data_IF_389769973174
#
_entry.id   IF_389769973174
#
_cell.length_a   1.000
_cell.length_b   1.000
_cell.length_c   1.000
_cell.angle_alpha   90.00
_cell.angle_beta   90.00
_cell.angle_gamma   90.00
#
_symmetry.space_group_name_H-M   'P 1'
#
loop_
_entity.id
_entity.type
_entity.pdbx_description
1 polymer ?
#
# COMPACT_ATOMS: atom_id res chain seq x y z
N UNK A 1 -5.11 -3.67 -18.78
CA UNK A 1 -4.91 -3.55 -16.90
C UNK A 1 -6.67 -3.10 -16.68
N UNK A 2 -6.99 -4.07 -15.52
CA UNK A 2 -8.09 -3.64 -15.28
C UNK A 2 -8.10 -2.05 -14.52
N UNK A 3 -9.30 -1.42 -14.88
CA UNK A 3 -9.51 -0.39 -14.36
C UNK A 3 -10.04 -0.44 -12.99
N UNK A 4 -9.66 0.53 -11.64
CA UNK A 4 -10.75 0.58 -10.55
C UNK A 4 -11.61 0.53 -11.07
N UNK A 5 -12.57 0.08 -10.06
CA UNK A 5 -13.51 -0.52 -10.48
C UNK A 5 -14.48 -0.67 -8.66
N UNK A 6 -15.39 0.14 -8.05
CA UNK A 6 -15.76 0.11 -6.61
C UNK A 6 -16.77 -0.67 -7.04
N UNK A 7 -17.69 -1.77 -5.55
CA UNK A 7 -18.48 -2.47 -5.25
C UNK A 7 -19.84 -2.00 -5.76
N UNK A 8 -20.93 -2.03 -6.35
CA UNK A 8 -22.14 -1.90 -6.47
C UNK A 8 -23.07 -1.54 -5.40
N UNK A 9 -22.52 -2.46 -4.08
CA UNK A 9 -22.87 -2.35 -2.61
C UNK A 9 -23.78 -1.16 -2.48
N UNK A 10 -22.69 -0.01 -2.99
CA UNK A 10 -23.28 1.37 -2.18
C UNK A 10 -22.91 2.06 -3.29
N UNK A 11 -23.79 3.46 -3.30
CA UNK A 11 -23.68 4.64 -3.82
C UNK A 11 -23.60 6.18 -2.99
N UNK A 12 -22.86 6.69 -3.88
CA UNK A 12 -22.86 8.08 -3.06
C UNK A 12 -23.82 8.94 -3.01
N UNK A 13 -24.16 9.37 -1.45
CA UNK A 13 -25.37 10.09 -0.93
C UNK A 13 -25.14 11.23 -0.62
N UNK A 14 -26.31 12.27 -0.58
CA UNK A 14 -25.88 13.76 0.41
C UNK A 14 -25.10 14.56 -0.28
N UNK A 15 -24.06 14.69 0.38
CA UNK A 15 -23.20 15.77 -0.36
C UNK A 15 -21.77 14.93 -0.82
N UNK A 16 -21.61 13.44 -0.62
CA UNK A 16 -20.72 13.11 -1.26
C UNK A 16 -20.07 12.90 -3.02
N UNK A 17 -21.31 13.33 -3.93
CA UNK A 17 -21.20 12.99 -5.70
C UNK A 17 -20.93 14.50 -5.59
N UNK A 18 -20.83 16.06 -5.01
CA UNK A 18 -20.17 17.12 -4.72
C UNK A 18 -18.84 17.09 -4.59
N UNK A 19 -17.97 16.38 -3.43
CA UNK A 19 -17.03 16.31 -2.63
C UNK A 19 -16.65 15.25 -3.75
N UNK A 20 -16.69 13.82 -4.03
CA UNK A 20 -15.79 13.89 -5.29
C UNK A 20 -15.82 14.26 -6.86
N UNK A 21 -16.54 15.26 -7.25
CA UNK A 21 -16.78 15.89 -8.14
C UNK A 21 -15.54 16.48 -8.14
N UNK A 22 -15.71 17.51 -6.80
CA UNK A 22 -14.78 18.57 -6.78
C UNK A 22 -12.98 17.80 -6.47
N UNK A 23 -12.89 17.38 -5.64
CA UNK A 23 -11.70 16.61 -6.05
C UNK A 23 -10.94 16.34 -7.16
N UNK A 24 -11.85 15.49 -7.78
CA UNK A 24 -11.55 14.99 -9.14
C UNK A 24 -10.86 16.27 -9.85
N UNK A 25 -11.90 17.30 -9.97
CA UNK A 25 -11.63 17.96 -10.89
C UNK A 25 -10.12 18.60 -10.18
N UNK A 26 -10.39 19.11 -9.45
CA UNK A 26 -9.11 19.46 -8.51
C UNK A 26 -8.11 19.12 -9.31
N UNK A 27 -7.45 17.37 -9.13
CA UNK A 27 -6.65 16.56 -9.60
C UNK A 27 -6.62 16.65 -10.92
N UNK A 28 -7.49 16.86 -11.74
CA UNK A 28 -7.60 16.96 -13.22
C UNK A 28 -6.88 18.99 -13.56
N UNK A 29 -7.47 19.60 -12.70
CA UNK A 29 -6.73 20.84 -12.71
C UNK A 29 -5.36 21.01 -12.37
N UNK A 30 -4.67 20.16 -11.59
CA UNK A 30 -2.72 19.89 -11.08
C UNK A 30 -2.99 20.33 -9.77
N UNK A 31 -4.37 20.68 -9.14
CA UNK A 31 -3.92 21.15 -8.12
C UNK A 31 -3.33 20.24 -6.97
N UNK A 32 -2.03 20.42 -6.23
CA UNK A 32 -0.95 19.20 -5.95
C UNK A 32 -1.64 18.99 -4.14
N UNK A 33 -2.42 20.54 -3.85
CA UNK A 33 -3.08 19.88 -2.04
C UNK A 33 -4.46 20.36 -1.98
N UNK A 34 -5.09 19.38 -1.83
CA UNK A 34 -6.54 19.15 -1.59
C UNK A 34 -6.90 18.72 -0.43
N UNK A 35 -8.45 19.32 0.50
CA UNK A 35 -8.68 19.06 1.54
C UNK A 35 -10.22 18.53 1.71
N UNK A 36 -10.41 17.25 2.17
CA UNK A 36 -11.65 16.55 2.40
C UNK A 36 -12.23 17.33 3.52
N UNK A 37 -12.94 18.32 3.94
CA UNK A 37 -13.38 18.26 5.33
C UNK A 37 -14.71 17.24 5.63
N UNK A 38 -14.77 16.28 5.78
CA UNK A 38 -15.88 15.80 6.05
C UNK A 38 -15.77 15.31 7.35
N UNK A 39 -16.79 15.64 7.77
CA UNK A 39 -17.68 15.03 9.57
C UNK A 39 -17.62 13.84 9.70
N UNK A 40 -17.59 13.58 11.34
CA UNK A 40 -17.01 11.85 11.91
C UNK A 40 -18.99 11.40 11.25
N UNK A 41 -18.83 10.03 10.38
CA UNK A 41 -20.10 9.43 10.10
C UNK A 41 -20.33 9.72 8.68
N UNK A 42 -19.68 10.82 7.84
CA UNK A 42 -20.28 10.61 6.90
C UNK A 42 -19.83 10.04 5.15
N UNK A 43 -18.95 9.03 5.97
CA UNK A 43 -18.57 8.07 4.63
C UNK A 43 -17.20 8.42 3.83
N UNK A 44 -16.34 9.28 4.71
CA UNK A 44 -14.99 10.08 3.72
C UNK A 44 -14.38 8.61 3.37
N UNK A 45 -14.26 7.14 3.90
CA UNK A 45 -13.27 6.32 3.06
C UNK A 45 -13.90 5.92 1.48
N UNK A 46 -15.51 5.85 1.79
CA UNK A 46 -16.26 5.73 0.51
C UNK A 46 -15.95 7.20 -0.45
N UNK A 47 -16.03 8.21 -0.12
CA UNK A 47 -16.11 9.50 -0.90
C UNK A 47 -14.48 9.23 -1.75
N UNK A 48 -13.88 9.22 -1.08
CA UNK A 48 -11.95 8.33 -0.95
C UNK A 48 -12.05 7.36 -2.45
N UNK A 49 -12.45 6.15 -1.88
CA UNK A 49 -12.97 5.44 -3.01
C UNK A 49 -13.69 5.62 -4.10
N UNK A 50 -14.11 5.95 -4.07
CA UNK A 50 -15.06 6.69 -5.63
C UNK A 50 -14.33 7.79 -6.45
N UNK A 51 -13.75 8.60 -5.27
CA UNK A 51 -12.82 9.46 -6.04
C UNK A 51 -11.52 9.19 -6.15
N UNK A 52 -11.01 7.84 -6.19
CA UNK A 52 -9.67 6.84 -6.40
C UNK A 52 -10.33 6.15 -7.56
N UNK A 53 -11.38 5.35 -7.85
CA UNK A 53 -12.53 4.73 -9.50
C UNK A 53 -12.65 6.23 -10.01
N UNK A 54 -12.87 7.09 -9.86
CA UNK A 54 -12.98 7.99 -11.06
C UNK A 54 -11.90 9.17 -11.29
N UNK A 55 -10.84 8.55 -10.85
CA UNK A 55 -9.07 9.11 -11.12
C UNK A 55 -8.68 8.39 -12.16
N UNK A 56 -8.34 7.32 -11.42
CA UNK A 56 -7.97 6.03 -12.21
C UNK A 56 -6.43 6.14 -12.18
N UNK A 57 -5.92 6.49 -10.86
CA UNK A 57 -4.56 6.72 -10.72
C UNK A 57 -4.36 6.11 -9.30
N UNK A 58 -3.26 5.05 -9.43
CA UNK A 58 -3.12 4.35 -8.05
C UNK A 58 -3.20 4.74 -7.12
N UNK A 59 -3.12 4.62 -5.64
CA UNK A 59 -3.04 5.55 -4.62
C UNK A 59 -2.58 5.10 -3.54
N UNK A 60 -2.02 5.94 -2.68
CA UNK A 60 -1.16 5.60 -1.32
C UNK A 60 -2.07 6.22 -0.33
N UNK A 61 -2.74 5.15 0.76
CA UNK A 61 -3.57 6.15 1.95
C UNK A 61 -2.50 5.94 3.05
N UNK A 62 -2.33 6.95 3.90
CA UNK A 62 -1.04 6.96 4.86
C UNK A 62 -2.02 7.04 6.44
N UNK A 63 -1.89 6.14 7.27
CA UNK A 63 -2.64 6.54 8.45
C UNK A 63 -1.79 6.35 9.59
N UNK A 64 -1.41 6.95 10.71
CA UNK A 64 -0.98 7.54 11.79
C UNK A 64 -0.95 6.59 12.73
N UNK A 65 -1.87 5.16 12.74
CA UNK A 65 -1.42 4.13 13.46
C UNK A 65 -1.79 2.95 12.61
N UNK A 66 -1.64 1.39 13.13
CA UNK A 66 -1.69 0.37 12.65
C UNK A 66 -3.24 -0.53 12.76
N UNK A 67 -3.77 0.42 13.60
CA UNK A 67 -5.19 -0.36 13.80
C UNK A 67 -6.61 0.39 12.76
N UNK A 68 -6.04 1.82 12.83
CA UNK A 68 -6.48 2.49 11.32
C UNK A 68 -6.51 1.94 10.37
N UNK A 69 -4.82 1.95 10.04
CA UNK A 69 -4.66 1.48 9.07
C UNK A 69 -4.93 0.01 8.36
N UNK A 70 -5.43 -1.13 9.40
CA UNK A 70 -6.59 -2.51 9.23
C UNK A 70 -7.04 -2.13 8.85
N UNK A 71 -8.37 -1.14 9.62
CA UNK A 71 -9.65 -0.65 9.56
C UNK A 71 -9.86 -0.50 8.03
N UNK A 72 -9.04 0.70 7.66
CA UNK A 72 -9.23 1.38 5.92
C UNK A 72 -8.80 0.34 4.98
N UNK A 73 -7.78 -0.09 5.21
CA UNK A 73 -7.18 -1.35 4.71
C UNK A 73 -8.95 -2.90 4.13
N UNK A 74 -9.21 -2.85 5.00
CA UNK A 74 -10.58 -3.66 4.75
C UNK A 74 -11.85 -3.11 4.35
N UNK A 75 -11.81 -1.78 5.04
CA UNK A 75 -12.88 -0.87 4.10
C UNK A 75 -12.61 -0.86 2.48
N UNK A 76 -11.38 -0.75 2.21
CA UNK A 76 -10.84 -0.92 0.79
C UNK A 76 -11.57 -2.01 -0.09
N UNK A 77 -10.98 -3.06 0.63
CA UNK A 77 -10.71 -4.31 0.27
C UNK A 77 -12.58 -4.54 -0.58
N UNK A 78 -13.62 -4.11 0.78
CA UNK A 78 -14.82 -4.29 0.44
C UNK A 78 -15.37 -3.03 -0.70
N UNK A 79 -14.51 -2.36 -0.92
CA UNK A 79 -15.03 -0.93 -1.91
C UNK A 79 -14.54 -1.70 -3.52
N UNK A 80 -12.94 -1.95 -3.72
CA UNK A 80 -12.55 -2.68 -4.81
C UNK A 80 -12.30 -4.13 -4.13
N UNK A 81 -13.30 -4.99 -4.54
CA UNK A 81 -13.23 -6.49 -4.40
C UNK A 81 -12.12 -7.06 -5.36
N UNK A 82 -12.51 -6.50 -7.08
CA UNK A 82 -11.57 -6.64 -8.09
C UNK A 82 -10.01 -6.22 -7.93
N UNK A 83 -9.33 -4.62 -7.30
CA UNK A 83 -8.35 -4.51 -7.82
C UNK A 83 -7.67 -4.51 -6.35
N UNK A 84 -6.46 -4.37 -6.60
CA UNK A 84 -5.00 -4.65 -5.75
C UNK A 84 -5.13 -3.77 -4.09
N UNK A 85 -5.87 -4.31 -2.99
CA UNK A 85 -5.61 -3.26 -1.93
C UNK A 85 -4.77 -4.04 -0.82
N UNK A 86 -3.26 -3.68 -0.74
CA UNK A 86 -2.25 -3.79 0.05
C UNK A 86 -1.90 -3.06 1.09
N UNK A 87 -1.25 -3.72 1.93
CA UNK A 87 -1.22 -3.50 3.21
C UNK A 87 0.18 -3.00 3.07
N UNK A 88 0.74 -2.12 4.23
CA UNK A 88 2.00 -1.92 4.04
C UNK A 88 2.72 -0.93 5.55
N UNK A 89 2.60 -1.72 6.28
CA UNK A 89 3.01 -1.30 7.97
C UNK A 89 4.71 -1.82 8.26
N UNK A 90 5.04 -1.42 9.42
CA UNK A 90 6.11 -2.45 10.11
C UNK A 90 6.02 -3.55 10.14
N UNK A 91 6.78 -4.06 9.67
CA UNK A 91 6.43 -6.05 10.04
C UNK A 91 6.89 -6.44 11.12
N UNK A 92 7.63 -5.58 12.18
CA UNK A 92 8.32 -6.15 13.75
C UNK A 92 6.98 -5.64 14.26
N UNK A 93 6.64 -6.90 15.32
CA UNK A 93 5.85 -6.96 16.22
C UNK A 93 6.22 -6.29 17.51
N UNK A 94 7.64 -6.46 17.86
CA UNK A 94 8.33 -6.26 18.42
C UNK A 94 9.75 -5.27 18.28
N UNK A 95 9.99 -4.31 18.73
CA UNK A 95 11.59 -3.12 18.23
C UNK A 95 11.78 -2.41 19.00
N UNK A 96 13.18 -3.23 19.63
CA UNK A 96 13.90 -1.84 20.35
C UNK A 96 15.04 -1.74 19.56
N UNK A 97 15.35 -0.24 19.35
CA UNK A 97 16.37 0.17 18.55
C UNK A 97 18.08 0.32 19.19
N UNK A 98 18.92 0.17 18.61
CA UNK A 98 19.83 0.25 19.34
C UNK A 98 20.77 1.85 19.41
N UNK A 99 20.60 1.96 20.93
CA UNK A 99 20.99 3.36 21.40
C UNK A 99 22.01 3.26 22.52
N UNK A 100 22.70 4.42 23.04
CA UNK A 100 23.43 4.56 24.15
C UNK A 100 23.14 5.87 24.76
N UNK A 101 22.59 5.45 26.32
CA UNK A 101 22.24 6.41 27.10
C UNK A 101 23.13 7.22 27.97
N UNK A 102 24.07 8.40 27.56
CA UNK A 102 25.20 9.07 28.33
C UNK A 102 24.95 9.14 29.58
N UNK A 103 23.66 9.67 30.39
CA UNK A 103 23.75 9.86 31.84
C UNK A 103 23.90 8.91 32.62
N UNK A 104 23.54 7.64 32.00
CA UNK A 104 23.77 6.18 32.55
C UNK A 104 25.07 5.36 32.43
N UNK A 105 25.61 5.68 31.34
CA UNK A 105 26.72 4.68 30.75
C UNK A 105 26.41 3.26 30.32
N UNK A 106 25.00 3.52 29.71
CA UNK A 106 24.18 2.46 28.92
C UNK A 106 24.00 2.50 28.00
N UNK A 107 24.70 1.22 27.18
CA UNK A 107 24.47 1.05 25.81
C UNK A 107 23.18 0.07 25.71
N UNK A 108 22.29 0.19 25.33
CA UNK A 108 21.14 -1.00 24.68
C UNK A 108 21.14 -1.59 23.74
N UNK A 109 21.35 -2.20 23.48
CA UNK A 109 21.03 -3.66 22.00
C UNK A 109 20.11 -3.56 21.34
N UNK A 110 20.38 -3.67 19.96
CA UNK A 110 19.19 -3.58 19.12
C UNK A 110 18.45 -5.45 19.53
N UNK A 111 17.06 -5.12 19.49
CA UNK A 111 16.38 -6.52 20.18
C UNK A 111 15.25 -6.32 18.98
N UNK A 112 14.76 -7.30 17.91
CA UNK A 112 13.35 -7.02 17.43
C UNK A 112 13.33 -8.32 17.54
N UNK A 113 11.19 -8.96 16.96
CA UNK A 113 10.70 -9.82 16.63
C UNK A 113 10.00 -9.24 15.49
N UNK A 114 10.27 -10.45 14.25
CA UNK A 114 8.77 -10.00 13.10
C UNK A 114 8.08 -10.86 12.82
N UNK A 115 6.82 -10.24 12.12
CA UNK A 115 6.08 -10.87 11.91
C UNK A 115 5.68 -11.53 10.49
N UNK A 116 6.34 -12.92 10.12
CA UNK A 116 6.03 -13.03 8.53
C UNK A 116 4.41 -12.59 7.61
N UNK A 117 3.10 -12.79 8.65
CA UNK A 117 2.15 -12.21 7.33
C UNK A 117 2.49 -11.18 7.36
N UNK A 118 3.34 -10.03 8.37
CA UNK A 118 2.93 -8.85 7.56
C UNK A 118 4.34 -8.43 6.67
N UNK A 119 5.28 -9.18 6.75
CA UNK A 119 6.28 -9.28 5.77
C UNK A 119 5.88 -9.41 4.52
N UNK A 120 4.92 -10.89 4.20
CA UNK A 120 4.20 -11.22 2.72
C UNK A 120 3.43 -9.73 2.72
N UNK A 121 2.44 -9.11 3.01
CA UNK A 121 1.55 -8.44 2.59
C UNK A 121 2.48 -7.26 2.05
N UNK A 122 3.40 -6.53 2.73
CA UNK A 122 4.58 -5.99 2.37
C UNK A 122 5.49 -5.98 0.76
N UNK A 123 5.71 -7.95 0.74
CA UNK A 123 6.07 -8.18 -0.48
C UNK A 123 5.15 -7.59 -1.48
N UNK A 124 3.50 -8.51 -1.54
CA UNK A 124 3.10 -8.20 -2.13
C UNK A 124 2.68 -7.18 -2.36
N UNK A 125 2.35 -5.78 -1.68
CA UNK A 125 1.81 -4.42 -2.26
C UNK A 125 3.17 -3.75 -3.06
N UNK A 126 4.10 -3.92 -2.93
CA UNK A 126 5.44 -3.40 -3.30
C UNK A 126 5.58 -4.39 -5.34
N UNK A 127 5.37 -5.83 -5.03
CA UNK A 127 4.98 -6.29 -6.29
C UNK A 127 3.79 -6.26 -6.90
N UNK A 128 2.61 -5.71 -6.41
CA UNK A 128 1.66 -4.80 -6.96
C UNK A 128 2.09 -3.74 -7.94
N UNK A 129 2.55 -2.86 -7.09
CA UNK A 129 3.30 -1.58 -8.11
C UNK A 129 4.05 -2.17 -9.15
N UNK A 130 4.35 -3.01 -8.99
CA UNK A 130 5.17 -3.25 -10.86
C UNK A 130 4.16 -4.09 -11.67
N UNK A 131 3.09 -4.55 -11.10
CA UNK A 131 2.70 -6.13 -11.78
C UNK A 131 0.68 -5.44 -12.79
N UNK A 132 0.81 -3.97 -11.81
CA UNK A 132 -0.96 -3.77 -12.06
C UNK A 132 -0.67 -2.28 -12.04
N UNK A 133 -1.26 -1.55 -12.48
CA UNK A 133 -2.02 0.17 -11.63
C UNK A 133 -2.85 -0.04 -11.26
N UNK A 134 -4.12 -0.75 -10.89
CA UNK A 134 -5.20 -0.50 -10.00
C UNK A 134 -5.04 -0.93 -8.67
N UNK A 135 -3.92 -0.34 -7.66
CA UNK A 135 -3.09 -0.55 -6.55
C UNK A 135 -3.54 0.48 -5.75
N UNK A 136 -4.58 0.33 -4.50
CA UNK A 136 -4.27 1.10 -3.64
C UNK A 136 -3.27 0.07 -2.40
N UNK A 137 -2.45 0.98 -1.59
CA UNK A 137 -1.76 0.73 -0.71
C UNK A 137 -1.91 1.52 0.88
N UNK A 138 -2.49 1.14 1.39
CA UNK A 138 -2.74 1.48 2.84
C UNK A 138 -1.41 1.33 3.54
N UNK A 139 -0.84 2.41 4.01
CA UNK A 139 -0.02 2.29 4.88
C UNK A 139 0.54 3.35 6.29
N UNK A 140 1.20 2.96 6.94
CA UNK A 140 1.85 3.72 8.37
C UNK A 140 2.70 4.65 7.58
N UNK A 141 3.70 5.26 8.46
CA UNK A 141 4.65 5.85 8.41
C UNK A 141 6.03 5.07 7.76
N UNK A 142 6.05 4.01 7.86
CA UNK A 142 7.09 2.73 7.20
C UNK A 142 6.88 2.88 5.67
N UNK A 143 5.83 3.65 5.12
CA UNK A 143 6.31 3.83 3.34
C UNK A 143 7.45 4.98 3.39
N UNK A 144 7.98 5.52 4.66
CA UNK A 144 8.69 6.84 4.34
C UNK A 144 9.94 6.16 4.41
N UNK A 145 10.20 5.08 5.39
CA UNK A 145 11.24 4.45 5.54
C UNK A 145 11.81 3.81 4.34
N UNK A 146 13.40 3.48 4.38
CA UNK A 146 14.18 3.24 3.12
C UNK A 146 13.67 1.46 2.90
N UNK A 147 13.73 1.22 1.47
CA UNK A 147 13.45 0.12 0.77
C UNK A 147 14.49 -0.11 -0.32
N UNK A 148 14.94 -0.79 -0.39
CA UNK A 148 16.02 -1.01 -2.03
C UNK A 148 15.85 -0.60 -3.03
N UNK A 149 15.87 -0.24 -4.21
CA UNK A 149 16.20 0.54 -5.31
C UNK A 149 14.94 -0.25 -5.87
N UNK A 150 14.00 0.58 -6.16
CA UNK A 150 13.04 0.04 -7.02
C UNK A 150 13.86 -0.53 -9.02
N UNK A 151 14.83 -0.36 -8.93
CA UNK A 151 15.33 -0.98 -10.41
C UNK A 151 16.06 -2.38 -9.64
N UNK A 152 16.54 -2.10 -8.63
CA UNK A 152 17.35 -3.81 -7.94
C UNK A 152 15.95 -5.06 -7.72
N UNK A 153 15.11 -3.96 -7.12
CA UNK A 153 13.45 -4.74 -6.85
C UNK A 153 13.04 -5.64 -8.28
N UNK A 154 13.26 -4.94 -9.39
CA UNK A 154 12.78 -5.13 -10.81
C UNK A 154 13.68 -6.41 -10.89
N UNK A 155 14.92 -6.18 -10.99
CA UNK A 155 15.81 -7.15 -11.62
C UNK A 155 15.87 -8.55 -10.86
N UNK A 156 15.70 -8.41 -9.41
CA UNK A 156 15.30 -9.68 -8.82
C UNK A 156 14.07 -10.21 -9.20
N UNK A 157 13.32 -9.50 -9.97
CA UNK A 157 12.21 -10.31 -9.87
C UNK A 157 11.84 -11.36 -11.60
N UNK A 158 11.55 -12.87 -10.95
CA UNK A 158 11.71 -13.53 -12.33
C UNK A 158 10.05 -13.87 -13.13
N UNK A 159 10.16 -13.64 -14.33
CA UNK A 159 9.16 -13.80 -14.84
C UNK A 159 8.94 -14.74 -15.65
N UNK A 160 7.81 -15.52 -15.82
CA UNK A 160 7.54 -16.54 -16.46
C UNK A 160 6.68 -16.82 -16.94
N UNK A 161 6.16 -16.81 -18.35
CA UNK A 161 5.28 -16.79 -19.28
C UNK A 161 4.91 -18.35 -19.62
N UNK A 162 3.37 -18.70 -19.98
CA UNK A 162 3.15 -20.53 -20.31
C UNK A 162 3.75 -20.15 -21.85
N UNK A 163 4.37 -21.11 -22.11
CA UNK A 163 5.35 -21.71 -23.48
C UNK A 163 6.59 -21.44 -23.45
N UNK A 164 7.09 -20.77 -22.42
CA UNK A 164 8.81 -20.53 -22.22
C UNK A 164 9.69 -21.61 -22.15
N UNK A 165 10.37 -21.81 -22.66
CA UNK A 165 11.44 -23.00 -22.36
C UNK A 165 12.32 -22.57 -21.32
N UNK A 166 12.49 -23.04 -20.06
CA UNK A 166 13.70 -22.65 -19.30
C UNK A 166 14.60 -23.74 -18.94
N UNK A 167 15.76 -23.66 -18.82
CA UNK A 167 16.64 -24.82 -18.57
C UNK A 167 16.55 -24.30 -16.71
N UNK A 168 16.00 -26.12 -16.36
CA UNK A 168 15.99 -25.83 -14.81
C UNK A 168 17.35 -25.64 -14.08
N UNK A 169 18.26 -26.25 -14.24
CA UNK A 169 18.65 -25.32 -13.55
C UNK A 169 19.60 -23.99 -12.97
N UNK A 170 19.02 -23.56 -14.55
CA UNK A 170 19.86 -21.97 -14.05
C UNK A 170 18.56 -21.27 -13.41
N UNK A 171 16.98 -21.87 -13.94
CA UNK A 171 16.13 -21.19 -13.05
C UNK A 171 16.26 -21.47 -11.43
N UNK A 172 16.69 -22.53 -11.20
CA UNK A 172 16.88 -22.80 -9.70
C UNK A 172 18.15 -21.73 -9.32
N UNK A 173 19.08 -21.60 -10.42
CA UNK A 173 20.32 -21.01 -9.64
C UNK A 173 19.99 -19.40 -9.50
N UNK A 174 18.53 -19.00 -10.27
CA UNK A 174 17.93 -17.80 -10.47
C UNK A 174 17.32 -17.57 -8.95
N UNK A 175 16.25 -18.51 -8.48
CA UNK A 175 15.77 -18.60 -7.99
C UNK A 175 16.71 -18.40 -6.00
N UNK A 176 17.74 -18.61 -6.05
CA UNK A 176 18.66 -18.68 -5.16
C UNK A 176 19.12 -17.09 -4.88
N UNK A 177 19.72 -16.67 -6.30
CA UNK A 177 19.99 -15.20 -6.70
C UNK A 177 19.54 -14.47 -6.03
N UNK A 178 17.46 -14.11 -6.15
CA UNK A 178 16.81 -13.58 -5.85
C UNK A 178 16.61 -13.53 -4.21
N UNK A 179 16.47 -14.57 -3.68
CA UNK A 179 16.41 -14.17 -2.04
C UNK A 179 16.85 -13.28 -1.55
#
# INVERSE_FOLDING_TARGET
MPPFKTSDAYRPTGDQPTAIETLAQGLDDGERYQTLVGATGTGKTATMAWTIEKVGKPALVIAHNKTLAAQLCNEFREFFPRNAVEYFVSYYDYYQPEAYVPQADLYIEKDSSQNDDIARLRLAATSALFTRRDVVVVASVSCIYALGSPEEWRDRMIWLEMGEEHDRDLFLRKLIDSQ
#
